data_IF_802561129743
#
_entry.id   IF_802561129743
#
_cell.length_a   1.000
_cell.length_b   1.000
_cell.length_c   1.000
_cell.angle_alpha   90.00
_cell.angle_beta   90.00
_cell.angle_gamma   90.00
#
_symmetry.space_group_name_H-M   'P 1'
#
loop_
_entity.id
_entity.type
_entity.pdbx_description
1 polymer ?
#
# COMPACT_ATOMS: atom_id res chain seq x y z
N UNK A 1 44.04 57.72 41.41
CA UNK A 1 44.37 56.55 41.03
C UNK A 1 43.16 55.67 40.79
N UNK A 2 43.42 55.13 39.58
CA UNK A 2 42.38 54.22 39.22
C UNK A 2 42.30 52.72 39.82
N UNK A 3 41.67 51.96 40.27
CA UNK A 3 41.10 50.70 40.50
C UNK A 3 39.92 50.08 40.35
N UNK A 4 38.21 50.29 39.57
CA UNK A 4 38.36 48.88 38.96
C UNK A 4 37.78 47.86 39.39
N UNK A 5 36.65 47.19 39.80
CA UNK A 5 35.90 46.17 39.44
C UNK A 5 36.46 45.26 39.48
N UNK A 6 35.78 43.59 40.12
CA UNK A 6 35.36 42.92 39.70
C UNK A 6 34.78 42.06 40.44
N UNK A 7 32.84 42.06 39.98
CA UNK A 7 32.16 41.24 40.24
C UNK A 7 32.33 40.07 39.71
N UNK A 8 32.46 39.06 40.31
CA UNK A 8 32.49 37.12 39.93
C UNK A 8 30.74 37.01 38.95
N UNK A 9 30.61 37.56 38.33
CA UNK A 9 29.38 36.90 37.28
C UNK A 9 29.54 35.85 37.15
N UNK A 10 29.20 34.83 37.84
CA UNK A 10 29.02 33.08 37.53
C UNK A 10 27.54 32.97 36.84
N UNK A 11 27.87 32.78 35.33
CA UNK A 11 26.33 32.03 34.57
C UNK A 11 26.92 30.96 33.53
N UNK A 12 27.08 29.83 34.41
CA UNK A 12 26.86 28.47 33.12
C UNK A 12 25.39 27.60 32.86
N UNK A 13 24.60 28.72 32.71
CA UNK A 13 22.94 27.86 32.79
C UNK A 13 22.39 27.47 31.45
N UNK A 14 22.55 28.56 30.86
CA UNK A 14 21.88 28.89 29.56
C UNK A 14 22.51 28.02 28.36
N UNK A 15 23.91 27.93 27.82
CA UNK A 15 24.65 26.71 26.72
C UNK A 15 23.73 25.61 27.43
N UNK A 16 24.09 25.00 28.42
CA UNK A 16 23.32 23.41 28.62
C UNK A 16 22.06 23.02 28.40
N UNK A 17 21.46 23.83 28.94
CA UNK A 17 19.91 24.08 28.45
C UNK A 17 19.39 23.64 26.79
N UNK A 18 20.22 24.55 25.99
CA UNK A 18 19.77 24.76 24.33
C UNK A 18 20.73 23.51 24.20
N UNK A 19 21.73 23.22 24.58
CA UNK A 19 22.13 21.73 24.06
C UNK A 19 21.53 20.43 23.79
N UNK A 20 20.51 20.22 25.45
CA UNK A 20 20.27 19.26 25.69
C UNK A 20 18.36 19.23 24.75
N UNK A 21 18.13 20.11 24.44
CA UNK A 21 17.32 20.37 23.49
C UNK A 21 17.11 20.04 22.72
N UNK A 22 18.41 20.34 21.63
CA UNK A 22 18.77 19.77 20.51
C UNK A 22 19.01 18.42 20.06
N UNK A 23 19.50 17.84 21.23
CA UNK A 23 19.80 16.45 21.82
C UNK A 23 18.59 15.84 21.46
N UNK A 24 16.99 16.37 22.45
CA UNK A 24 15.98 15.85 22.50
C UNK A 24 15.32 16.12 21.08
N UNK A 25 15.67 16.65 20.67
CA UNK A 25 14.97 17.47 19.04
C UNK A 25 15.27 16.10 18.30
N UNK A 26 16.74 15.75 18.05
CA UNK A 26 17.26 15.12 16.85
C UNK A 26 17.30 13.62 17.37
N UNK A 27 17.00 13.26 18.86
CA UNK A 27 16.45 11.89 19.12
C UNK A 27 14.98 11.64 18.59
N UNK A 28 14.35 12.49 18.74
CA UNK A 28 12.82 12.83 18.13
C UNK A 28 12.53 12.28 16.74
N UNK A 29 13.15 12.84 16.18
CA UNK A 29 13.14 13.39 14.64
C UNK A 29 13.86 11.58 14.24
N UNK A 30 14.84 10.94 14.83
CA UNK A 30 15.86 9.49 14.69
C UNK A 30 15.08 8.69 14.74
N UNK A 31 14.14 8.81 15.70
CA UNK A 31 12.84 7.78 16.22
C UNK A 31 11.69 8.16 15.46
N UNK A 32 11.37 8.67 14.71
CA UNK A 32 10.53 9.17 13.83
C UNK A 32 10.40 8.67 12.42
N UNK A 33 12.15 8.81 11.91
CA UNK A 33 12.26 8.47 10.62
C UNK A 33 12.37 7.24 10.96
N UNK A 34 12.95 5.91 11.84
CA UNK A 34 12.78 5.01 12.06
C UNK A 34 11.54 4.05 11.74
N UNK A 35 10.56 4.86 12.72
CA UNK A 35 9.13 4.45 12.52
C UNK A 35 8.94 4.26 11.32
N UNK A 36 8.73 5.60 10.57
CA UNK A 36 8.36 5.56 9.12
C UNK A 36 8.79 4.77 8.07
N UNK A 37 9.76 4.31 8.26
CA UNK A 37 10.77 3.28 7.53
C UNK A 37 10.23 2.01 7.75
N UNK A 38 9.92 2.06 9.02
CA UNK A 38 9.53 0.46 9.15
C UNK A 38 8.17 0.38 8.78
N UNK A 39 6.97 1.16 9.07
CA UNK A 39 5.39 1.62 8.37
C UNK A 39 5.38 0.77 6.69
N UNK A 40 6.77 1.93 6.22
CA UNK A 40 6.66 1.51 4.46
C UNK A 40 7.27 0.26 4.22
N UNK A 41 8.60 -0.38 4.94
CA UNK A 41 8.23 -1.80 4.62
C UNK A 41 7.39 -2.67 5.05
N UNK A 42 6.81 -2.50 6.26
CA UNK A 42 5.41 -3.35 6.65
C UNK A 42 4.00 -3.24 5.39
N UNK A 43 4.02 -1.92 5.39
CA UNK A 43 3.12 -2.07 3.99
C UNK A 43 3.44 -2.58 3.07
N UNK A 44 4.94 -2.63 2.29
CA UNK A 44 5.28 -2.47 1.17
C UNK A 44 5.25 -4.34 0.97
N UNK A 45 5.58 -4.74 2.32
CA UNK A 45 5.44 -6.66 2.46
C UNK A 45 3.66 -6.63 2.32
N UNK A 46 2.94 -6.31 3.17
CA UNK A 46 1.70 -7.03 3.03
C UNK A 46 0.85 -6.16 1.76
N UNK A 47 1.35 -5.30 1.03
CA UNK A 47 0.74 -5.07 -0.27
C UNK A 47 1.29 -5.84 -1.46
N UNK A 48 2.67 -6.31 -1.36
CA UNK A 48 3.53 -7.62 -2.50
C UNK A 48 2.93 -8.54 -2.09
N UNK A 49 3.04 -9.46 -0.67
CA UNK A 49 1.68 -10.40 -0.43
C UNK A 49 0.90 -10.53 -1.17
N UNK A 50 -0.61 -10.17 -0.81
CA UNK A 50 -1.94 -9.66 -1.19
C UNK A 50 -1.80 -9.68 -2.55
N UNK A 51 -0.98 -8.75 -3.46
CA UNK A 51 -0.92 -8.66 -4.74
C UNK A 51 -0.58 -9.74 -5.67
N UNK A 52 0.19 -10.96 -5.05
CA UNK A 52 1.15 -12.27 -5.05
C UNK A 52 -0.60 -12.82 -5.17
N UNK A 53 -0.85 -12.88 -4.31
CA UNK A 53 -2.71 -13.90 -4.23
C UNK A 53 -3.65 -13.77 -5.02
N UNK A 54 -3.59 -12.20 -5.29
CA UNK A 54 -4.46 -11.98 -6.45
C UNK A 54 -4.14 -12.52 -7.50
N UNK A 55 -3.00 -12.05 -7.95
CA UNK A 55 -2.03 -12.16 -9.07
C UNK A 55 -2.70 -13.49 -9.88
N UNK A 56 -2.62 -14.62 -8.77
CA UNK A 56 -2.45 -15.99 -8.83
C UNK A 56 -4.16 -16.46 -8.86
N UNK A 57 -4.59 -16.11 -7.61
CA UNK A 57 -6.16 -16.50 -7.37
C UNK A 57 -7.35 -15.71 -8.58
N UNK A 58 -6.76 -14.79 -9.46
CA UNK A 58 -7.92 -13.76 -9.90
C UNK A 58 -8.23 -15.02 -11.27
N UNK A 59 -7.14 -15.13 -11.96
CA UNK A 59 -7.20 -16.03 -13.40
C UNK A 59 -7.48 -17.37 -13.13
N UNK A 60 -7.30 -18.38 -12.01
CA UNK A 60 -7.35 -19.36 -11.42
C UNK A 60 -8.55 -19.72 -10.74
N UNK A 61 -9.06 -18.87 -9.96
CA UNK A 61 -10.60 -18.95 -9.12
C UNK A 61 -11.80 -17.73 -9.58
N UNK A 62 -11.65 -16.54 -9.39
CA UNK A 62 -12.42 -15.23 -9.57
C UNK A 62 -12.79 -15.96 -11.42
N UNK A 63 -11.99 -16.04 -12.27
CA UNK A 63 -12.48 -16.01 -13.64
C UNK A 63 -13.64 -17.37 -13.72
N UNK A 64 -13.60 -18.19 -13.39
CA UNK A 64 -14.80 -19.42 -13.38
C UNK A 64 -15.40 -18.30 -12.96
N UNK A 65 -15.79 -17.55 -11.90
CA UNK A 65 -17.32 -16.93 -11.72
C UNK A 65 -17.64 -16.26 -13.16
N UNK A 66 -17.25 -15.87 -14.75
CA UNK A 66 -17.80 -15.26 -15.48
C UNK A 66 -17.55 -16.47 -16.61
N UNK A 67 -16.60 -17.16 -16.59
CA UNK A 67 -16.18 -18.33 -17.91
C UNK A 67 -16.85 -19.91 -17.56
N UNK A 68 -17.14 -20.67 -18.23
CA UNK A 68 -17.68 -21.97 -18.44
C UNK A 68 -17.02 -22.53 -17.34
N UNK A 69 -17.14 -23.45 -16.83
CA UNK A 69 -16.20 -24.40 -15.97
C UNK A 69 -15.52 -25.56 -16.62
N UNK A 70 -16.12 -25.73 -17.32
CA UNK A 70 -15.21 -26.76 -18.73
C UNK A 70 -14.06 -26.28 -19.16
N UNK A 71 -13.83 -25.19 -19.04
CA UNK A 71 -11.97 -24.23 -19.25
C UNK A 71 -11.39 -24.66 -18.87
N UNK A 72 -11.22 -24.84 -17.28
CA UNK A 72 -10.63 -25.47 -15.87
C UNK A 72 -10.33 -26.55 -15.55
N UNK A 73 -8.85 -26.92 -15.02
CA UNK A 73 -9.40 -28.26 -14.58
C UNK A 73 -9.66 -28.60 -13.46
N UNK A 74 -10.46 -29.69 -13.25
CA UNK A 74 -11.43 -30.03 -12.50
C UNK A 74 -11.18 -30.10 -10.73
N UNK A 75 -9.46 -30.13 -10.72
CA UNK A 75 -8.89 -29.40 -9.28
C UNK A 75 -9.56 -28.27 -8.64
N UNK A 76 -9.44 -27.51 -10.04
CA UNK A 76 -9.64 -25.80 -9.25
C UNK A 76 -11.04 -25.98 -9.76
N UNK A 77 -11.88 -26.23 -10.06
CA UNK A 77 -13.24 -26.09 -10.11
C UNK A 77 -13.64 -27.09 -8.74
N UNK A 78 -13.35 -27.74 -8.39
CA UNK A 78 -13.43 -28.42 -6.99
C UNK A 78 -13.32 -27.68 -6.05
N UNK A 79 -11.90 -27.49 -6.00
CA UNK A 79 -11.18 -26.05 -4.97
C UNK A 79 -12.31 -25.35 -4.64
N UNK A 80 -13.04 -24.53 -5.98
CA UNK A 80 -13.76 -23.75 -5.79
C UNK A 80 -15.27 -24.16 -4.87
N UNK A 81 -15.45 -25.44 -5.32
CA UNK A 81 -16.79 -25.13 -5.23
C UNK A 81 -16.65 -25.96 -3.32
N UNK A 82 -15.82 -26.46 -3.15
CA UNK A 82 -15.10 -26.91 -1.40
C UNK A 82 -15.10 -25.48 -0.61
N UNK A 83 -14.57 -24.67 -1.55
CA UNK A 83 -14.76 -23.16 -0.40
C UNK A 83 -15.84 -22.63 -0.60
N UNK A 84 -16.68 -22.58 -1.71
CA UNK A 84 -17.84 -22.19 -1.56
C UNK A 84 -19.31 -22.80 -0.29
N UNK A 85 -18.86 -23.93 -0.52
CA UNK A 85 -19.79 -24.77 0.64
C UNK A 85 -18.87 -24.49 2.20
N UNK A 86 -17.75 -24.53 2.04
CA UNK A 86 -17.11 -24.32 3.48
C UNK A 86 -17.25 -22.94 4.21
N UNK A 87 -17.43 -22.00 3.44
CA UNK A 87 -17.69 -20.68 3.94
C UNK A 87 -19.23 -20.52 3.68
N UNK A 88 -20.34 -20.78 2.99
CA UNK A 88 -21.59 -20.62 2.78
C UNK A 88 -21.66 -19.35 1.90
N UNK A 89 -20.49 -19.44 1.02
CA UNK A 89 -20.44 -18.15 0.29
C UNK A 89 -21.20 -17.77 -1.31
N UNK A 90 -22.41 -17.55 -0.60
CA UNK A 90 -23.77 -17.56 -1.92
C UNK A 90 -23.66 -16.88 -3.52
N UNK A 91 -22.56 -15.43 -2.99
CA UNK A 91 -22.14 -14.91 -4.18
C UNK A 91 -21.35 -15.66 -4.91
N UNK A 92 -20.56 -16.57 -4.56
CA UNK A 92 -19.98 -17.47 -5.65
C UNK A 92 -20.85 -18.86 -5.83
N UNK A 93 -21.66 -19.14 -4.98
CA UNK A 93 -22.16 -20.15 -5.43
C UNK A 93 -23.80 -19.59 -6.42
N UNK A 94 -24.21 -18.74 -5.95
CA UNK A 94 -25.54 -18.24 -6.84
C UNK A 94 -25.70 -16.91 -8.09
N UNK A 95 -24.10 -16.63 -7.97
CA UNK A 95 -23.76 -15.51 -8.89
C UNK A 95 -24.76 -14.60 -9.34
N UNK A 96 -24.91 -13.44 -8.64
CA UNK A 96 -25.68 -12.59 -8.70
C UNK A 96 -25.25 -11.49 -9.20
N UNK A 97 -25.56 -11.05 -10.79
CA UNK A 97 -25.23 -10.27 -11.36
C UNK A 97 -24.38 -9.12 -11.15
N UNK A 98 -24.76 -8.11 -10.15
CA UNK A 98 -23.98 -7.29 -9.61
C UNK A 98 -22.14 -7.79 -9.50
N UNK A 99 -22.59 -9.09 -8.68
CA UNK A 99 -20.97 -10.00 -7.86
C UNK A 99 -20.38 -10.28 -9.66
N UNK A 100 -20.91 -10.53 -10.23
CA UNK A 100 -20.59 -11.07 -11.49
C UNK A 100 -19.60 -9.32 -12.42
N UNK A 101 -20.38 -8.46 -12.35
CA UNK A 101 -19.94 -7.67 -12.85
C UNK A 101 -18.43 -7.16 -11.96
N UNK A 102 -18.29 -7.14 -10.91
CA UNK A 102 -17.55 -7.05 -9.54
C UNK A 102 -16.05 -7.92 -10.16
N UNK A 103 -16.37 -8.79 -10.47
CA UNK A 103 -15.34 -10.13 -11.21
C UNK A 103 -14.58 -9.19 -12.67
N UNK A 104 -15.33 -9.03 -13.38
CA UNK A 104 -15.08 -8.60 -14.30
C UNK A 104 -14.39 -7.44 -14.13
N UNK A 105 -14.57 -6.03 -12.75
CA UNK A 105 -13.43 -5.44 -12.55
C UNK A 105 -12.20 -5.82 -12.45
N UNK A 106 -12.84 -6.43 -11.08
CA UNK A 106 -11.42 -7.47 -10.49
C UNK A 106 -10.12 -8.00 -11.98
N UNK A 107 -10.64 -8.72 -12.81
CA UNK A 107 -10.32 -9.29 -13.77
C UNK A 107 -9.33 -8.22 -14.90
N UNK A 108 -10.13 -7.02 -15.01
CA UNK A 108 -9.85 -6.24 -16.08
C UNK A 108 -8.52 -4.74 -15.36
N UNK A 109 -9.07 -4.96 -14.60
CA UNK A 109 -8.69 -4.06 -13.65
C UNK A 109 -7.82 -3.67 -11.97
N UNK A 110 -8.59 -4.76 -11.77
CA UNK A 110 -7.32 -4.58 -9.89
C UNK A 110 -6.43 -6.03 -10.25
N UNK A 111 -6.38 -6.89 -11.49
CA UNK A 111 -5.38 -8.10 -11.36
C UNK A 111 -4.32 -7.51 -12.04
N UNK A 112 -4.34 -6.71 -13.08
CA UNK A 112 -3.27 -5.82 -13.64
C UNK A 112 -2.31 -4.82 -12.81
N UNK A 113 -3.13 -4.49 -12.26
CA UNK A 113 -2.93 -3.50 -11.11
C UNK A 113 -2.08 -4.31 -10.02
N UNK A 114 -2.40 -5.50 -9.65
CA UNK A 114 -1.58 -6.09 -8.82
C UNK A 114 -0.65 -7.04 -9.15
N UNK A 115 -0.58 -7.64 -10.44
CA UNK A 115 0.88 -8.09 -11.48
C UNK A 115 1.38 -6.54 -11.33
N UNK A 116 1.34 -5.85 -11.53
CA UNK A 116 2.08 -4.18 -11.57
C UNK A 116 2.68 -4.02 -10.04
N UNK A 117 2.12 -3.99 -9.17
CA UNK A 117 2.66 -3.72 -7.74
C UNK A 117 3.44 -4.79 -7.55
N UNK A 118 3.18 -5.79 -7.59
CA UNK A 118 4.09 -7.04 -7.71
C UNK A 118 5.57 -7.00 -8.34
N UNK A 119 5.60 -6.26 -9.31
CA UNK A 119 6.71 -5.86 -10.14
C UNK A 119 7.28 -4.25 -9.56
N UNK A 120 6.87 -3.60 -9.32
CA UNK A 120 6.87 -2.14 -9.24
C UNK A 120 7.62 -2.13 -7.87
N UNK A 121 7.08 -3.28 -6.42
CA UNK A 121 7.36 -3.13 -5.15
C UNK A 121 9.11 -3.85 -5.46
N UNK A 122 9.00 -5.31 -5.85
CA UNK A 122 10.25 -6.06 -5.92
C UNK A 122 11.42 -4.98 -7.07
N UNK A 123 10.76 -4.39 -7.70
CA UNK A 123 12.09 -3.12 -8.66
C UNK A 123 12.01 -1.97 -7.81
N UNK A 124 11.69 -1.80 -6.57
CA UNK A 124 11.81 -0.48 -6.13
C UNK A 124 11.29 0.75 -6.99
N UNK A 125 9.82 0.39 -7.66
CA UNK A 125 9.92 1.44 -9.24
C UNK A 125 8.97 2.69 -8.29
N UNK A 126 9.40 3.57 -8.75
CA UNK A 126 8.20 5.18 -8.35
C UNK A 126 7.22 5.13 -7.93
N UNK A 127 6.24 4.39 -9.61
CA UNK A 127 5.24 4.44 -10.09
C UNK A 127 4.43 2.93 -8.89
N UNK A 128 4.73 2.38 -8.85
CA UNK A 128 4.72 1.14 -7.40
C UNK A 128 3.18 1.95 -6.38
N UNK A 129 3.71 3.07 -5.86
CA UNK A 129 2.57 3.75 -5.03
C UNK A 129 1.28 4.27 -5.76
N UNK A 130 1.26 4.72 -6.80
CA UNK A 130 0.09 5.48 -7.64
C UNK A 130 -0.69 4.04 -7.99
N UNK A 131 0.02 3.07 -8.73
CA UNK A 131 -0.71 1.46 -8.53
C UNK A 131 -1.13 0.81 -7.32
N UNK A 132 -0.87 1.19 -6.50
CA UNK A 132 -1.06 0.83 -4.75
C UNK A 132 -2.20 1.45 -4.96
N UNK A 133 -2.18 3.16 -4.66
CA UNK A 133 -3.45 3.28 -4.67
C UNK A 133 -4.11 3.35 -5.82
N UNK A 134 -4.49 3.17 -6.54
CA UNK A 134 -5.16 2.43 -7.74
C UNK A 134 -5.59 1.12 -7.32
N UNK A 135 -5.24 0.54 -7.15
CA UNK A 135 -5.65 -1.16 -6.57
C UNK A 135 -6.81 -1.41 -5.63
N UNK A 136 -5.86 -0.25 -4.32
CA UNK A 136 -6.36 0.04 -3.13
C UNK A 136 -8.05 0.49 -3.33
N UNK A 137 -7.68 1.23 -3.83
CA UNK A 137 -9.70 2.63 -4.30
C UNK A 137 -10.07 1.40 -4.75
N UNK A 138 -9.66 0.61 -6.10
CA UNK A 138 -10.96 -0.53 -6.60
C UNK A 138 -11.25 -1.22 -5.40
N UNK A 139 -10.22 -1.93 -5.05
CA UNK A 139 -10.53 -3.38 -4.12
C UNK A 139 -11.78 -2.80 -2.58
N UNK A 140 -11.02 -1.63 -2.44
CA UNK A 140 -12.00 -0.97 -1.00
C UNK A 140 -14.00 -0.58 -2.12
N UNK A 141 -13.80 -0.15 -3.33
CA UNK A 141 -15.49 0.20 -3.89
C UNK A 141 -15.79 -1.35 -4.13
N UNK A 142 -15.20 -2.87 -4.47
CA UNK A 142 -15.87 -3.73 -4.46
C UNK A 142 -16.12 -4.54 -3.08
N UNK A 143 -14.86 -4.24 -2.19
CA UNK A 143 -15.30 -4.62 -1.06
C UNK A 143 -16.74 -4.09 -0.40
N UNK A 144 -16.29 -2.53 -0.64
CA UNK A 144 -17.67 -1.94 -0.03
C UNK A 144 -19.36 -2.65 -0.17
N UNK A 145 -19.06 -2.83 -1.63
CA UNK A 145 -20.22 -3.51 -2.18
C UNK A 145 -20.71 -4.55 -1.96
N UNK A 146 -19.93 -5.29 -1.99
CA UNK A 146 -20.16 -7.07 -0.91
C UNK A 146 -20.28 -7.02 0.55
N UNK A 147 -19.57 -6.41 0.94
CA UNK A 147 -19.84 -6.24 2.51
C UNK A 147 -21.90 -5.47 2.34
N UNK A 148 -21.89 -4.25 2.24
CA UNK A 148 -23.12 -4.13 1.79
C UNK A 148 -24.27 -5.14 1.58
N UNK A 149 -23.83 -5.82 0.63
CA UNK A 149 -25.02 -7.16 0.54
C UNK A 149 -24.94 -7.99 1.08
N UNK A 150 -23.73 -8.23 1.59
CA UNK A 150 -23.07 -9.69 2.80
C UNK A 150 -24.12 -8.96 3.94
N UNK A 151 -24.22 -7.91 4.59
CA UNK A 151 -24.75 -7.67 5.64
C UNK A 151 -26.52 -7.10 5.49
N UNK A 152 -26.46 -6.51 4.20
CA UNK A 152 -28.02 -5.97 4.05
C UNK A 152 -28.81 -7.14 3.51
N UNK A 153 -28.59 -8.40 3.17
CA UNK A 153 -29.30 -9.30 3.12
C UNK A 153 -29.79 -10.41 3.84
N UNK A 154 -29.05 -10.17 4.84
CA UNK A 154 -29.64 -11.33 6.65
C UNK A 154 -28.88 -12.73 6.24
N UNK A 155 -28.05 -12.59 5.32
CA UNK A 155 -27.35 -14.30 4.67
C UNK A 155 -26.27 -14.15 5.47
N UNK A 156 -25.22 -12.85 6.44
CA UNK A 156 -24.40 -12.51 6.83
C UNK A 156 -24.05 -13.52 7.92
N UNK A 157 -23.43 -14.36 7.30
CA UNK A 157 -22.68 -15.60 8.34
C UNK A 157 -21.17 -14.84 8.99
N UNK A 158 -20.74 -15.47 10.12
CA UNK A 158 -19.96 -14.47 10.88
C UNK A 158 -18.52 -15.01 10.25
N UNK A 159 -18.41 -16.23 9.76
CA UNK A 159 -17.13 -16.98 9.02
C UNK A 159 -17.18 -16.08 7.32
N UNK A 160 -18.25 -16.00 7.10
CA UNK A 160 -17.98 -15.27 5.32
C UNK A 160 -17.96 -13.57 5.98
N UNK A 161 -18.21 -13.08 6.88
CA UNK A 161 -17.36 -11.79 7.23
C UNK A 161 -15.96 -11.55 7.00
N UNK A 162 -15.80 -12.83 8.13
CA UNK A 162 -13.96 -13.20 8.72
C UNK A 162 -13.11 -13.63 7.26
N UNK A 163 -13.85 -14.13 6.42
CA UNK A 163 -13.20 -14.64 5.08
C UNK A 163 -13.16 -13.52 4.36
N UNK A 164 -13.74 -12.43 4.45
CA UNK A 164 -13.81 -10.95 3.33
C UNK A 164 -13.00 -10.21 4.40
N UNK A 165 -12.81 -9.91 4.90
CA UNK A 165 -12.29 -8.64 5.93
C UNK A 165 -10.52 -8.49 5.58
N UNK A 166 -9.79 -9.77 5.23
CA UNK A 166 -8.44 -9.69 4.76
C UNK A 166 -8.37 -8.72 3.44
N UNK A 167 -9.52 -8.86 2.47
CA UNK A 167 -9.12 -8.27 1.11
C UNK A 167 -9.87 -6.60 1.70
N UNK A 168 -10.51 -5.91 2.25
CA UNK A 168 -10.88 -5.09 3.42
C UNK A 168 -9.88 -4.30 3.55
N UNK A 169 -9.20 -4.97 4.52
CA UNK A 169 -7.29 -4.83 5.18
C UNK A 169 -6.85 -4.64 4.08
N UNK A 170 -6.41 -5.04 3.43
CA UNK A 170 -5.50 -5.44 1.63
C UNK A 170 -5.77 -3.62 1.34
N UNK A 171 -6.74 -3.46 1.36
CA UNK A 171 -7.35 -2.43 0.26
C UNK A 171 -6.87 -0.86 1.29
N UNK A 172 -7.45 -0.78 1.98
CA UNK A 172 -6.70 -0.31 3.19
C UNK A 172 -5.38 -0.11 2.92
N UNK A 173 -4.39 -0.72 3.71
CA UNK A 173 -2.91 -0.98 3.75
C UNK A 173 -2.32 -0.19 2.08
N UNK A 174 -2.66 -0.67 0.95
CA UNK A 174 -2.78 -0.17 -0.19
C UNK A 174 -2.67 1.46 -0.63
N UNK A 175 -3.83 1.39 0.01
CA UNK A 175 -4.74 2.82 -0.09
C UNK A 175 -3.63 4.05 0.84
N UNK A 176 -3.07 3.78 1.75
CA UNK A 176 -2.44 3.75 2.83
C UNK A 176 -0.64 4.20 2.49
N UNK A 177 -0.28 3.22 1.38
CA UNK A 177 0.85 2.57 1.29
C UNK A 177 0.81 4.13 -0.32
N UNK A 178 -0.30 3.91 -1.15
CA UNK A 178 -0.28 4.92 -2.17
C UNK A 178 0.01 6.13 -2.01
N UNK A 179 -0.58 6.68 -0.75
CA UNK A 179 -0.36 8.20 -0.03
C UNK A 179 1.00 8.59 0.63
N UNK A 180 1.44 7.42 1.36
CA UNK A 180 2.75 7.92 1.69
C UNK A 180 3.43 8.72 0.89
N UNK A 181 4.46 10.01 1.36
CA UNK A 181 5.17 10.66 0.64
C UNK A 181 6.58 9.91 -0.33
N UNK A 182 6.83 10.44 -1.13
CA UNK A 182 8.39 9.71 -1.75
C UNK A 182 9.24 10.49 -1.00
N UNK A 183 10.31 9.84 -0.25
CA UNK A 183 11.30 9.80 0.33
C UNK A 183 12.38 10.45 -0.59
N UNK A 184 12.18 11.71 -0.69
CA UNK A 184 13.02 12.54 -2.00
C UNK A 184 14.42 12.22 -1.44
N UNK A 185 15.05 11.39 -2.55
CA UNK A 185 16.41 11.26 -2.55
C UNK A 185 16.85 12.97 -3.51
N UNK A 186 17.24 13.53 -2.08
CA UNK A 186 18.33 14.81 -2.16
C UNK A 186 19.03 14.30 -3.61
N UNK A 187 18.69 15.07 -4.70
CA UNK A 187 19.65 14.80 -5.41
C UNK A 187 20.65 16.31 -5.60
N UNK A 188 22.00 15.92 -4.64
CA UNK A 188 22.43 16.97 -4.45
C UNK A 188 23.19 17.42 -6.05
N UNK A 189 22.75 18.14 -6.66
CA UNK A 189 23.26 18.66 -8.02
C UNK A 189 24.26 18.47 -8.42
N UNK A 190 24.64 17.78 -9.14
CA UNK A 190 26.08 17.51 -9.77
C UNK A 190 26.50 18.66 -10.17
N UNK A 191 27.87 19.22 -10.22
CA UNK A 191 27.94 20.09 -11.05
C UNK A 191 28.94 20.04 -11.82
N UNK A 192 27.76 19.30 -13.45
CA UNK A 192 28.85 19.00 -13.99
C UNK A 192 28.05 19.86 -15.60
N UNK A 193 28.78 20.44 -16.45
CA UNK A 193 28.46 21.02 -17.61
C UNK A 193 27.58 22.21 -18.16
N UNK A 194 28.39 23.37 -17.68
CA UNK A 194 27.74 24.52 -18.75
C UNK A 194 28.69 25.57 -19.11
N UNK A 195 29.76 24.72 -20.38
CA UNK A 195 30.71 26.45 -21.06
C UNK A 195 30.73 25.03 -21.97
N UNK A 196 29.81 24.94 -23.28
CA UNK A 196 29.96 24.74 -24.20
C UNK A 196 29.11 25.61 -25.30
N UNK A 197 29.66 26.85 -26.27
CA UNK A 197 28.79 26.90 -26.87
C UNK A 197 28.70 28.84 -27.10
N UNK A 198 29.82 29.34 -27.70
CA UNK A 198 29.90 30.25 -28.73
C UNK A 198 30.66 30.39 -29.70
N UNK A 199 31.29 29.66 -30.67
CA UNK A 199 31.85 30.00 -31.62
C UNK A 199 31.08 30.23 -33.10
N UNK A 200 30.90 31.47 -33.60
CA UNK A 200 29.99 31.65 -34.81
C UNK A 200 31.23 32.72 -35.56
N UNK A 201 31.90 32.28 -36.52
CA UNK A 201 32.00 33.61 -37.85
C UNK A 201 31.21 34.33 -38.37
N UNK A 202 31.22 35.41 -38.55
CA UNK A 202 31.19 35.93 -39.97
C UNK A 202 31.65 37.59 -40.25
#
# INVERSE_FOLDING_TARGET
>A
MFSIFSSSFSLPVTHSKNQKAKIKIKEAHLSSETKMGAISLLLDTIVLLFSLVVSIATPLLDSQTCLPSHLFPAPLVDLKKWYADLYGDYLVTEKPHFFVGLIWVEIFFLWPLCVANLYGIVKGRGWSKTTSLMAGVCAATSMAAIMAEVLGSGRASEKLIQMYSPFGAFAVCAIIRGLLPRARKTTLPSASHGYAARKKRA
#
